data_IF_343701983003
#
_entry.id   IF_343701983003
#
_cell.length_a   1.000
_cell.length_b   1.000
_cell.length_c   1.000
_cell.angle_alpha   90.00
_cell.angle_beta   90.00
_cell.angle_gamma   90.00
#
_symmetry.space_group_name_H-M   'P 1'
#
loop_
_entity.id
_entity.type
_entity.pdbx_description
1 polymer ?
#
# COMPACT_ATOMS: atom_id res chain seq x y z
N UNK A 1 8.90 19.17 7.47
CA UNK A 1 7.89 19.05 6.50
C UNK A 1 7.94 17.69 5.87
N UNK A 2 9.21 17.15 5.24
CA UNK A 2 9.45 16.26 4.48
C UNK A 2 8.61 14.82 4.72
N UNK A 3 9.14 14.43 6.01
CA UNK A 3 8.83 13.35 6.86
C UNK A 3 7.06 12.95 6.51
N UNK A 4 6.45 14.27 6.98
CA UNK A 4 5.23 14.48 6.95
C UNK A 4 4.88 13.96 5.50
N UNK A 5 5.01 14.78 4.31
CA UNK A 5 4.55 14.34 3.27
C UNK A 5 5.21 12.97 2.49
N UNK A 6 6.17 12.61 3.03
CA UNK A 6 6.61 11.01 2.57
C UNK A 6 6.10 10.01 2.98
N UNK A 7 5.39 10.55 4.50
CA UNK A 7 4.37 9.21 4.89
C UNK A 7 2.86 9.45 4.29
N UNK A 8 2.51 10.45 4.08
CA UNK A 8 1.32 11.15 3.39
C UNK A 8 0.97 9.93 1.87
N UNK A 9 2.32 10.24 1.04
CA UNK A 9 2.45 10.12 -0.44
C UNK A 9 2.42 8.47 -0.69
N UNK A 10 3.26 7.45 0.64
CA UNK A 10 3.45 6.00 0.86
C UNK A 10 2.10 5.18 1.93
N UNK A 11 1.17 6.12 2.49
CA UNK A 11 -0.19 6.18 2.74
C UNK A 11 -1.20 6.09 1.39
N UNK A 12 -1.36 7.17 0.81
CA UNK A 12 -1.77 7.02 -0.50
C UNK A 12 -1.54 5.96 -1.51
N UNK A 13 -0.10 5.73 -1.78
CA UNK A 13 0.41 5.07 -2.47
C UNK A 13 0.12 3.40 -2.19
N UNK A 14 -0.39 3.31 -0.67
CA UNK A 14 -1.04 2.08 -0.17
C UNK A 14 -1.67 1.59 -0.85
N UNK A 15 -3.07 2.91 -0.64
CA UNK A 15 -4.52 2.70 -1.12
C UNK A 15 -4.80 2.57 -2.39
N UNK A 16 -3.88 3.51 -3.42
CA UNK A 16 -3.63 3.06 -4.60
C UNK A 16 -3.49 1.46 -4.88
N UNK A 17 -2.20 1.00 -4.65
CA UNK A 17 -1.88 -0.83 -4.75
C UNK A 17 -3.04 -1.23 -4.19
N UNK A 18 -4.04 -1.42 -2.85
CA UNK A 18 -5.10 -2.19 -2.45
C UNK A 18 -6.13 -2.26 -3.69
N UNK A 19 -6.65 -0.91 -4.08
CA UNK A 19 -7.63 -0.79 -5.23
C UNK A 19 -7.25 -0.98 -6.56
N UNK A 20 -6.08 -1.27 -6.72
CA UNK A 20 -5.37 -1.25 -8.08
C UNK A 20 -5.24 -2.82 -8.09
N UNK A 21 -5.34 -3.95 -7.29
CA UNK A 21 -5.20 -4.63 -7.32
C UNK A 21 -5.94 -5.46 -7.31
N UNK A 22 -7.42 -4.94 -6.53
CA UNK A 22 -8.71 -5.51 -6.85
C UNK A 22 -9.56 -5.16 -8.06
N UNK A 23 -9.12 -4.20 -8.57
CA UNK A 23 -9.12 -3.85 -10.30
C UNK A 23 -8.55 -4.93 -11.02
N UNK A 24 -7.48 -5.09 -11.03
CA UNK A 24 -6.92 -5.92 -11.79
C UNK A 24 -7.42 -7.54 -11.31
N UNK A 25 -8.26 -7.78 -10.33
CA UNK A 25 -8.66 -9.31 -10.43
C UNK A 25 -8.44 -9.57 -8.88
N UNK A 26 -7.15 -9.61 -8.00
CA UNK A 26 -6.59 -10.11 -6.86
C UNK A 26 -7.19 -9.09 -6.21
N UNK A 27 -8.40 -9.66 -5.34
CA UNK A 27 -9.68 -9.22 -4.64
C UNK A 27 -9.48 -9.50 -3.12
N UNK A 28 -8.28 -10.47 -3.55
CA UNK A 28 -7.92 -10.84 -2.00
C UNK A 28 -7.10 -10.05 -0.44
N UNK A 29 -6.09 -9.17 -1.08
CA UNK A 29 -5.88 -8.36 -0.14
C UNK A 29 -6.64 -7.30 0.28
N UNK A 30 -7.86 -6.38 -0.29
CA UNK A 30 -8.68 -5.69 -0.34
C UNK A 30 -9.83 -6.71 0.73
N UNK A 31 -10.42 -7.63 0.40
CA UNK A 31 -11.50 -8.15 0.82
C UNK A 31 -10.69 -8.87 2.75
N UNK A 32 -9.76 -8.99 2.82
CA UNK A 32 -8.81 -9.55 4.20
C UNK A 32 -9.07 -7.87 5.11
N UNK A 33 -8.54 -6.52 4.39
CA UNK A 33 -8.95 -5.60 5.20
C UNK A 33 -10.00 -5.16 5.58
N UNK A 34 -10.96 -5.33 4.35
CA UNK A 34 -12.66 -4.83 5.16
C UNK A 34 -13.00 -5.65 5.96
N UNK A 35 -12.94 -7.21 5.85
CA UNK A 35 -13.23 -7.90 6.93
C UNK A 35 -12.58 -7.29 8.58
N UNK A 36 -11.53 -7.02 8.38
CA UNK A 36 -10.36 -6.47 9.82
C UNK A 36 -11.28 -5.38 9.80
N UNK A 37 -11.69 -4.56 9.35
CA UNK A 37 -12.14 -2.64 9.01
C UNK A 37 -13.38 -2.78 10.23
N UNK A 38 -14.59 -4.07 9.41
CA UNK A 38 -15.61 -3.98 9.99
C UNK A 38 -15.96 -4.31 11.64
N UNK A 39 -14.70 -6.08 11.59
CA UNK A 39 -14.43 -6.37 12.90
C UNK A 39 -13.88 -4.83 14.05
N UNK A 40 -13.35 -4.26 13.67
CA UNK A 40 -12.90 -3.22 14.70
C UNK A 40 -13.88 -1.95 14.80
N UNK A 41 -14.55 -1.76 13.09
CA UNK A 41 -15.69 -0.89 13.44
C UNK A 41 -17.20 -1.55 13.91
N UNK A 42 -17.57 -2.67 14.16
CA UNK A 42 -18.76 -3.11 15.00
C UNK A 42 -18.58 -3.20 15.96
N UNK A 43 -16.95 -2.62 16.96
CA UNK A 43 -16.86 -2.47 18.85
C UNK A 43 -17.33 -1.41 18.53
N UNK A 44 -17.68 -0.33 17.82
CA UNK A 44 -17.92 1.42 17.97
C UNK A 44 -18.72 1.63 16.82
N UNK A 45 -20.28 0.85 17.25
CA UNK A 45 -21.28 1.20 16.50
C UNK A 45 -21.44 2.56 16.00
N UNK A 46 -21.50 3.53 16.93
CA UNK A 46 -21.98 4.87 16.72
C UNK A 46 -21.19 5.62 15.36
N UNK A 47 -19.89 4.82 15.39
CA UNK A 47 -18.63 5.40 14.55
C UNK A 47 -18.61 4.28 13.21
N UNK A 48 -19.06 3.67 13.01
CA UNK A 48 -18.92 2.41 12.55
C UNK A 48 -17.96 2.87 10.84
N UNK A 49 -18.87 3.78 10.32
CA UNK A 49 -18.27 3.78 9.03
C UNK A 49 -16.67 5.26 8.78
N UNK A 50 -16.50 5.70 9.95
CA UNK A 50 -15.83 6.35 10.27
C UNK A 50 -14.25 5.33 10.81
N UNK A 51 -14.97 4.31 11.50
CA UNK A 51 -13.62 3.34 12.35
C UNK A 51 -13.26 2.36 11.24
N UNK A 52 -13.85 2.32 10.44
CA UNK A 52 -13.90 1.11 8.83
C UNK A 52 -12.90 2.19 8.09
N UNK A 53 -13.37 3.45 7.84
CA UNK A 53 -12.17 4.27 6.65
C UNK A 53 -10.99 4.32 7.56
N UNK A 54 -10.66 4.92 8.76
CA UNK A 54 -9.85 4.79 9.03
C UNK A 54 -8.69 3.27 9.72
N UNK A 55 -9.50 2.12 10.11
CA UNK A 55 -8.43 0.94 9.85
C UNK A 55 -8.19 0.79 8.74
N UNK A 56 -9.29 0.36 7.24
CA UNK A 56 -9.06 0.39 6.26
C UNK A 56 -7.67 1.24 5.74
N UNK A 57 -7.97 2.62 5.71
CA UNK A 57 -6.99 3.40 5.58
C UNK A 57 -5.18 3.15 6.01
N UNK A 58 -5.51 2.87 7.22
CA UNK A 58 -4.23 2.45 8.17
C UNK A 58 -3.72 1.10 7.72
N UNK A 59 -4.51 0.05 7.26
CA UNK A 59 -3.92 -1.24 6.72
C UNK A 59 -3.55 -1.23 5.48
N UNK A 60 -3.98 -0.13 4.70
CA UNK A 60 -3.65 0.02 3.42
C UNK A 60 -2.19 0.92 3.25
N UNK A 61 -2.07 1.79 4.63
CA UNK A 61 -0.33 2.34 4.28
C UNK A 61 0.48 1.53 4.79
N UNK A 62 -0.12 0.03 5.87
CA UNK A 62 0.97 -0.59 6.19
C UNK A 62 1.48 -1.44 4.63
N UNK A 63 0.56 -1.63 4.16
CA UNK A 63 0.85 -2.60 2.79
C UNK A 63 1.45 -1.93 2.10
N UNK A 64 1.58 -0.63 1.69
CA UNK A 64 2.02 0.19 1.05
C UNK A 64 3.45 0.57 1.21
N UNK A 65 4.05 0.20 2.69
CA UNK A 65 5.27 0.57 3.27
C UNK A 65 5.53 -1.04 2.87
N UNK A 66 4.96 -1.96 3.39
CA UNK A 66 5.41 -3.11 3.04
C UNK A 66 6.02 -3.53 1.56
N UNK A 67 4.83 -3.23 0.36
CA UNK A 67 5.18 -3.22 -0.90
C UNK A 67 6.61 -2.40 -1.40
N UNK A 68 6.48 -0.83 -0.75
CA UNK A 68 7.77 -0.77 -0.96
C UNK A 68 8.99 -1.00 -0.75
N UNK A 69 8.92 -1.26 0.68
CA UNK A 69 10.14 -1.98 1.12
C UNK A 69 11.06 -3.34 0.28
N UNK A 70 9.21 -4.00 -0.63
CA UNK A 70 9.70 -5.53 -0.62
C UNK A 70 10.47 -4.73 -2.13
N UNK A 71 9.37 -3.54 -2.62
CA UNK A 71 10.17 -3.00 -4.41
C UNK A 71 12.02 -2.93 -3.72
N UNK A 72 12.17 -1.88 -3.74
CA UNK A 72 13.40 -1.19 -3.05
C UNK A 72 14.56 -2.37 -3.40
N UNK A 73 14.95 -3.77 -3.03
CA UNK A 73 15.92 -4.12 -3.12
C UNK A 73 15.65 -5.25 -4.75
N UNK A 74 14.41 -5.51 -5.15
CA UNK A 74 14.39 -5.71 -6.63
C UNK A 74 14.49 -5.01 -7.65
N UNK A 75 14.21 -3.42 -7.55
CA UNK A 75 15.08 -2.59 -8.33
C UNK A 75 16.30 -2.10 -8.67
N UNK A 76 17.15 -2.08 -6.98
CA UNK A 76 18.09 -1.53 -6.97
C UNK A 76 18.95 -2.55 -7.39
N UNK A 77 18.64 -4.32 -6.70
CA UNK A 77 19.74 -5.35 -7.37
C UNK A 77 19.37 -6.15 -8.46
N UNK A 78 18.03 -5.97 -9.20
CA UNK A 78 17.94 -7.01 -10.37
C UNK A 78 18.01 -5.84 -11.28
N UNK A 79 16.54 -4.76 -11.19
CA UNK A 79 16.78 -4.26 -11.76
C UNK A 79 17.95 -2.93 -12.96
N UNK A 80 18.37 -2.39 -11.95
CA UNK A 80 19.45 -1.18 -12.16
C UNK A 80 20.54 -2.06 -12.73
N UNK A 81 20.88 -3.09 -11.84
CA UNK A 81 22.29 -3.71 -13.07
C UNK A 81 21.93 -4.42 -14.52
N UNK A 82 20.42 -5.07 -14.87
CA UNK A 82 20.54 -5.45 -16.07
C UNK A 82 20.26 -4.30 -16.85
N UNK A 83 19.95 -2.93 -16.48
CA UNK A 83 19.45 -1.75 -17.43
C UNK A 83 20.79 -1.18 -17.40
N UNK A 84 21.50 -1.18 -16.50
CA UNK A 84 22.76 0.02 -16.88
C UNK A 84 23.76 -1.51 -18.15
N UNK A 85 23.94 -2.61 -18.03
CA UNK A 85 24.15 -3.74 -19.04
C UNK A 85 24.12 -3.47 -20.46
N UNK A 86 22.52 -2.97 -20.88
CA UNK A 86 22.23 -2.18 -22.31
C UNK A 86 22.05 -0.92 -22.28
N UNK A 87 22.66 0.11 -21.47
CA UNK A 87 23.06 0.91 -21.57
C UNK A 87 24.31 1.66 -22.40
N UNK A 88 23.97 2.09 -23.49
CA UNK A 88 25.55 2.31 -24.68
C UNK A 88 26.75 3.16 -24.14
N UNK A 89 27.60 3.15 -23.70
CA UNK A 89 28.76 3.81 -23.29
C UNK A 89 28.50 5.35 -23.57
N UNK A 90 27.71 6.43 -23.23
CA UNK A 90 27.86 7.80 -23.68
C UNK A 90 29.63 8.17 -23.56
#
# INVERSE_FOLDING_TARGET
LSVIGTAAMLWVGGSILTHGAEQLGWTWPYHTIEIAAHAVAAMIPSFEGAVSWIVTAALDGVIGILVGFAIIPVVTRVITPIWTRFQPAR
#
